data_IF_303424158370
#
_entry.id   IF_303424158370
#
_cell.length_a   1.000
_cell.length_b   1.000
_cell.length_c   1.000
_cell.angle_alpha   90.00
_cell.angle_beta   90.00
_cell.angle_gamma   90.00
#
_symmetry.space_group_name_H-M   'P 1'
#
loop_
_entity.id
_entity.type
_entity.pdbx_description
1 polymer ?
#
# COMPACT_ATOMS: atom_id res chain seq x y z
N UNK A 1 11.66 -18.10 22.75
CA UNK A 1 10.84 -18.99 22.35
C UNK A 1 9.84 -18.12 23.47
N UNK A 2 8.03 -17.89 22.58
CA UNK A 2 7.06 -16.91 23.24
C UNK A 2 5.94 -17.55 23.07
N UNK A 3 5.11 -18.35 24.47
CA UNK A 3 3.90 -19.10 23.85
C UNK A 3 3.08 -17.88 24.02
N UNK A 4 2.31 -18.08 23.40
CA UNK A 4 0.69 -16.96 22.59
C UNK A 4 -0.72 -17.81 22.85
N UNK A 5 -1.61 -17.70 23.29
CA UNK A 5 -2.76 -18.07 22.94
C UNK A 5 -3.63 -17.13 21.77
N UNK A 6 -3.94 -18.22 20.95
CA UNK A 6 -5.43 -18.07 20.02
C UNK A 6 -6.61 -17.48 20.78
N UNK A 7 -7.06 -15.87 19.99
CA UNK A 7 -7.97 -14.83 20.44
C UNK A 7 -9.21 -15.14 19.24
N UNK A 8 -10.51 -15.63 19.66
CA UNK A 8 -11.71 -14.90 18.71
C UNK A 8 -11.90 -13.83 18.64
N UNK A 9 -11.97 -13.41 17.14
CA UNK A 9 -12.42 -12.09 16.96
C UNK A 9 -13.53 -11.78 16.00
N UNK A 10 -14.72 -12.03 16.19
CA UNK A 10 -15.86 -12.33 15.35
C UNK A 10 -15.66 -13.49 14.91
N UNK A 11 -16.06 -13.87 13.48
CA UNK A 11 -15.68 -14.77 12.91
C UNK A 11 -14.30 -16.08 12.35
N UNK A 12 -13.20 -14.65 12.79
CA UNK A 12 -11.90 -14.92 12.67
C UNK A 12 -11.38 -15.36 14.07
N UNK A 13 -9.66 -15.93 14.34
CA UNK A 13 -8.84 -15.89 15.33
C UNK A 13 -7.83 -15.08 14.94
N UNK A 14 -7.40 -14.71 16.32
CA UNK A 14 -6.33 -13.62 15.86
C UNK A 14 -4.79 -14.38 16.84
N UNK A 15 -3.72 -14.60 16.22
CA UNK A 15 -2.54 -14.95 17.23
C UNK A 15 -1.49 -13.43 17.47
N UNK A 16 -1.70 -13.25 18.48
CA UNK A 16 -0.51 -12.23 18.65
C UNK A 16 0.99 -12.74 18.34
N UNK A 17 1.76 -11.96 17.62
CA UNK A 17 3.32 -11.83 17.56
C UNK A 17 4.00 -11.00 18.77
N UNK A 18 4.66 -11.13 19.55
CA UNK A 18 5.35 -10.48 20.34
C UNK A 18 6.32 -9.56 19.56
N UNK A 19 6.37 -8.59 19.40
CA UNK A 19 7.42 -7.30 18.92
C UNK A 19 9.16 -7.79 18.52
N UNK A 20 9.54 -8.19 19.72
CA UNK A 20 11.02 -8.94 19.62
C UNK A 20 10.86 -9.98 18.18
N UNK A 21 9.66 -10.74 18.57
CA UNK A 21 9.50 -11.85 17.25
C UNK A 21 9.43 -11.26 15.57
N UNK A 22 8.41 -10.49 15.73
CA UNK A 22 7.70 -9.83 14.72
C UNK A 22 9.55 -8.92 14.21
N UNK A 23 9.76 -8.23 14.87
CA UNK A 23 11.62 -7.79 14.25
C UNK A 23 12.40 -8.50 13.85
N UNK A 24 12.68 -9.77 14.10
CA UNK A 24 13.29 -10.63 14.42
C UNK A 24 12.77 -11.38 12.77
N UNK A 25 11.63 -11.46 12.43
CA UNK A 25 11.67 -11.88 11.51
C UNK A 25 11.27 -10.94 10.37
N UNK A 26 11.97 -9.62 10.71
CA UNK A 26 11.81 -8.44 9.27
C UNK A 26 10.57 -7.72 9.13
N UNK A 27 9.74 -7.95 10.05
CA UNK A 27 8.61 -7.63 9.49
C UNK A 27 7.89 -6.12 10.11
N UNK A 28 6.92 -5.43 9.66
CA UNK A 28 6.74 -4.02 9.69
C UNK A 28 4.97 -4.12 9.90
N UNK A 29 4.31 -3.34 10.68
CA UNK A 29 2.85 -3.40 11.01
C UNK A 29 2.44 -2.70 9.58
N UNK A 30 1.49 -3.25 9.04
CA UNK A 30 0.80 -3.06 7.42
C UNK A 30 1.41 -4.00 6.17
N UNK A 31 2.44 -4.46 6.52
CA UNK A 31 2.72 -5.82 5.21
C UNK A 31 1.50 -7.22 5.54
N UNK A 32 1.53 -6.83 4.15
CA UNK A 32 0.98 -8.35 3.64
C UNK A 32 1.59 -9.85 3.71
N UNK A 33 0.96 -11.13 4.55
CA UNK A 33 0.89 -12.23 4.95
C UNK A 33 0.69 -13.40 3.95
N UNK A 34 1.22 -14.14 3.64
CA UNK A 34 0.77 -15.48 3.42
C UNK A 34 0.70 -16.02 4.36
N UNK A 35 -0.16 -16.85 4.45
CA UNK A 35 -0.42 -18.18 5.46
C UNK A 35 -1.29 -19.20 4.84
N UNK A 36 -0.21 -20.11 5.04
CA UNK A 36 -0.48 -21.61 4.27
C UNK A 36 -0.28 -22.75 5.87
N UNK A 37 -1.57 -23.71 5.63
CA UNK A 37 -1.26 -25.06 6.84
C UNK A 37 -0.92 -26.02 6.27
N UNK A 38 0.30 -26.25 6.83
CA UNK A 38 0.93 -27.47 6.82
C UNK A 38 0.83 -28.71 7.91
N UNK A 39 -0.17 -30.23 7.42
CA UNK A 39 -0.26 -30.82 9.18
C UNK A 39 -0.86 -29.78 10.16
N UNK A 40 0.02 -29.95 11.10
CA UNK A 40 0.08 -29.21 12.50
C UNK A 40 0.98 -27.84 12.17
N UNK A 41 1.29 -27.40 10.84
CA UNK A 41 2.04 -26.14 11.59
C UNK A 41 1.38 -25.32 10.35
N UNK A 42 1.44 -24.04 11.00
CA UNK A 42 1.22 -22.79 9.89
C UNK A 42 2.22 -22.31 9.45
N UNK A 43 2.49 -22.18 8.42
CA UNK A 43 3.90 -21.24 7.57
C UNK A 43 3.13 -20.39 7.34
N UNK A 44 3.93 -18.99 8.33
CA UNK A 44 3.22 -17.14 7.71
C UNK A 44 4.88 -16.71 7.01
N UNK A 45 4.66 -16.19 6.11
CA UNK A 45 6.11 -15.51 5.47
C UNK A 45 5.18 -14.45 4.84
N UNK A 46 5.98 -12.88 4.70
CA UNK A 46 5.56 -11.92 3.69
C UNK A 46 5.58 -12.57 2.31
N UNK A 47 4.04 -11.29 2.05
CA UNK A 47 4.33 -11.91 0.53
C UNK A 47 5.52 -11.28 -0.38
N UNK A 48 6.24 -11.93 -0.85
CA UNK A 48 7.06 -11.36 -1.78
C UNK A 48 6.49 -10.49 -2.54
N UNK A 49 6.73 -9.24 -2.76
CA UNK A 49 6.33 -8.19 -3.89
C UNK A 49 7.21 -8.97 -4.98
N UNK A 50 6.15 -9.47 -5.66
CA UNK A 50 6.19 -9.98 -7.26
C UNK A 50 6.75 -8.30 -7.71
N UNK A 51 7.78 -8.53 -8.32
CA UNK A 51 8.27 -7.25 -8.72
C UNK A 51 7.27 -7.08 -10.17
N UNK A 52 5.82 -6.33 -10.21
CA UNK A 52 5.55 -5.88 -11.71
C UNK A 52 6.43 -5.78 -12.71
N UNK A 53 7.16 -6.79 -13.43
CA UNK A 53 8.69 -6.59 -13.46
C UNK A 53 9.27 -5.43 -14.46
N UNK A 54 10.86 -5.15 -13.86
CA UNK A 54 11.24 -3.97 -13.54
C UNK A 54 10.73 -3.20 -15.34
N UNK A 55 9.76 -2.24 -14.88
CA UNK A 55 9.53 -1.29 -16.14
C UNK A 55 10.74 -0.30 -16.27
N UNK A 56 10.84 -0.21 -17.74
CA UNK A 56 11.75 0.69 -18.10
C UNK A 56 11.31 2.36 -18.10
N UNK A 57 11.88 3.45 -17.94
CA UNK A 57 11.68 4.51 -17.99
C UNK A 57 10.39 4.88 -19.18
N UNK A 58 10.52 4.46 -20.30
CA UNK A 58 10.37 4.00 -21.55
C UNK A 58 8.78 3.33 -21.26
N UNK A 59 8.37 2.30 -20.68
CA UNK A 59 7.67 1.68 -20.63
C UNK A 59 6.44 2.45 -19.62
N UNK A 60 6.81 3.26 -18.47
CA UNK A 60 6.30 4.42 -17.67
C UNK A 60 6.05 4.89 -18.41
N UNK A 61 6.81 5.60 -19.78
CA UNK A 61 5.74 6.70 -20.40
C UNK A 61 5.03 6.26 -21.41
N UNK A 62 5.00 5.22 -21.81
CA UNK A 62 4.31 4.61 -23.07
C UNK A 62 2.54 5.27 -22.71
N UNK A 63 2.45 4.94 -21.39
CA UNK A 63 0.59 5.15 -21.19
C UNK A 63 0.57 6.45 -21.11
N UNK A 64 1.28 8.01 -21.04
CA UNK A 64 1.42 9.02 -21.14
C UNK A 64 1.07 9.35 -22.15
N UNK A 65 0.12 10.80 -22.39
CA UNK A 65 -0.52 10.86 -23.32
C UNK A 65 0.05 12.58 -23.32
N UNK A 66 0.75 12.85 -24.05
CA UNK A 66 1.41 14.63 -24.29
C UNK A 66 0.56 15.38 -24.81
N UNK A 67 -0.94 14.78 -25.64
CA UNK A 67 -2.02 15.99 -25.72
C UNK A 67 -2.66 16.16 -24.79
N UNK A 68 -2.91 14.79 -24.25
CA UNK A 68 -4.06 15.13 -22.77
C UNK A 68 -3.03 16.20 -21.64
N UNK A 69 -1.96 15.97 -21.39
CA UNK A 69 -1.12 17.12 -20.71
C UNK A 69 -1.13 18.46 -20.93
N UNK A 70 -0.96 18.56 -22.36
CA UNK A 70 -1.19 20.02 -22.76
C UNK A 70 -2.38 20.17 -22.41
N UNK A 71 -3.79 19.99 -22.61
CA UNK A 71 -4.99 19.88 -22.66
C UNK A 71 -5.25 20.52 -21.46
N UNK A 72 -4.80 19.37 -20.37
CA UNK A 72 -5.08 20.12 -18.88
C UNK A 72 -4.73 21.00 -18.50
N UNK A 73 -2.77 21.13 -18.85
CA UNK A 73 -2.11 22.43 -18.69
C UNK A 73 -2.84 23.61 -18.92
N UNK A 74 -3.22 23.55 -20.60
CA UNK A 74 -4.23 24.59 -21.08
C UNK A 74 -5.14 24.81 -20.30
N UNK A 75 -6.21 24.21 -19.72
CA UNK A 75 -7.53 24.47 -18.34
C UNK A 75 -7.01 25.09 -17.49
N UNK A 76 -6.09 24.28 -16.76
CA UNK A 76 -5.35 24.73 -15.36
C UNK A 76 -4.65 26.20 -15.17
N UNK A 77 -4.11 26.93 -16.67
CA UNK A 77 -3.77 28.11 -16.86
C UNK A 77 -5.06 29.21 -17.22
N UNK A 78 -6.17 28.72 -16.96
CA UNK A 78 -7.03 30.08 -16.95
C UNK A 78 -7.44 29.98 -15.29
N UNK A 79 -7.70 29.27 -14.85
CA UNK A 79 -7.62 29.56 -13.48
C UNK A 79 -6.53 29.86 -12.47
N UNK A 80 -5.40 29.42 -12.82
CA UNK A 80 -4.07 29.98 -12.17
C UNK A 80 -3.90 31.26 -12.24
N UNK A 81 -4.47 32.13 -13.40
CA UNK A 81 -4.55 33.37 -13.34
C UNK A 81 -5.67 34.42 -12.61
N UNK A 82 -6.70 33.85 -12.38
CA UNK A 82 -7.73 34.21 -11.79
C UNK A 82 -7.87 35.11 -10.77
N UNK A 83 -7.86 36.00 -10.18
CA UNK A 83 -7.88 36.85 -8.83
C UNK A 83 -8.71 35.59 -7.94
N UNK A 84 -7.68 35.96 -6.45
CA UNK A 84 -7.98 35.33 -5.51
C UNK A 84 -9.67 35.27 -5.33
N UNK A 85 -10.59 34.48 -5.30
CA UNK A 85 -11.85 34.69 -5.47
C UNK A 85 -12.74 34.49 -3.50
N UNK A 86 -11.92 35.09 -3.13
CA UNK A 86 -12.40 35.67 -1.25
C UNK A 86 -13.92 36.02 -1.15
N UNK A 87 -15.07 35.23 -1.40
CA UNK A 87 -16.41 35.68 -0.59
C UNK A 87 -16.41 35.21 0.51
N UNK A 88 -15.64 35.22 1.70
CA UNK A 88 -16.10 35.50 3.16
C UNK A 88 -16.74 36.72 3.59
N UNK A 89 -18.44 36.57 3.54
CA UNK A 89 -18.94 37.43 3.97
C UNK A 89 -18.89 37.45 5.29
N UNK A 90 -18.90 38.20 6.78
CA UNK A 90 -18.95 37.86 7.32
C UNK A 90 -19.95 39.08 8.08
#
# INVERSE_FOLDING_TARGET
MALTKLCQQGGAVVLTIPSEIAARAGWTVGIELDVTAEGESVNIVPVTRVPRGRRTVAQLLAGIDQLEIQSYNDEAVDGLNDAPQVREHI
#
